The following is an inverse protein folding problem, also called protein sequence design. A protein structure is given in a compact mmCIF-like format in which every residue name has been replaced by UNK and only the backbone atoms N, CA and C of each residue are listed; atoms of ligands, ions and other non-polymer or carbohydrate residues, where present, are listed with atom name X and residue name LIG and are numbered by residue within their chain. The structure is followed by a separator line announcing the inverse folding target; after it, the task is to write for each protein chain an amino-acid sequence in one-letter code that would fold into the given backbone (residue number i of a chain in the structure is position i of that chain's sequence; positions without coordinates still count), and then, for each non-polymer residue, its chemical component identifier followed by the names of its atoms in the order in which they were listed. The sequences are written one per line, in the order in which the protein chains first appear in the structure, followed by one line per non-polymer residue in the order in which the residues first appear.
data_IF_537610274904
#
_entry.id   IF_537610274904
#
_cell.length_a   1.000
_cell.length_b   1.000
_cell.length_c   1.000
_cell.angle_alpha   90.00
_cell.angle_beta   90.00
_cell.angle_gamma   90.00
#
_symmetry.space_group_name_H-M   'P 1'
#
loop_
_entity.id
_entity.type
_entity.pdbx_description
1 polymer ?
#
# COMPACT_ATOMS: atom_id res chain seq x y z
N UNK A 1 55.05 36.92 -2.72
CA UNK A 1 55.46 37.87 -3.65
C UNK A 1 56.03 36.56 -4.72
N UNK A 2 55.81 36.38 -5.32
CA UNK A 2 56.03 34.71 -6.53
C UNK A 2 57.13 35.62 -7.37
N UNK A 3 58.37 34.78 -7.47
CA UNK A 3 58.67 34.83 -8.19
C UNK A 3 58.55 33.64 -9.76
N UNK A 4 58.13 34.02 -11.20
CA UNK A 4 57.08 33.79 -12.46
C UNK A 4 58.52 32.53 -12.69
N UNK A 5 58.58 31.53 -13.53
CA UNK A 5 59.48 30.71 -14.06
C UNK A 5 59.84 31.46 -15.31
N UNK A 6 60.79 30.65 -15.74
CA UNK A 6 61.44 31.22 -17.63
C UNK A 6 60.97 30.26 -18.58
N UNK A 7 61.08 30.80 -19.68
CA UNK A 7 60.16 30.41 -20.87
C UNK A 7 60.53 29.48 -21.80
N UNK A 8 60.19 28.82 -22.34
CA UNK A 8 60.46 27.43 -23.35
C UNK A 8 60.36 28.41 -25.05
N UNK A 9 61.46 27.95 -25.83
CA UNK A 9 61.70 28.17 -26.73
C UNK A 9 60.67 27.78 -28.37
N UNK A 10 60.38 28.68 -28.71
CA UNK A 10 59.14 28.77 -29.94
C UNK A 10 59.99 27.42 -30.83
N UNK A 11 58.48 26.69 -31.93
CA UNK A 11 59.16 26.78 -33.17
C UNK A 11 57.39 26.77 -33.99
N UNK A 12 57.12 27.41 -35.14
CA UNK A 12 55.65 27.36 -35.51
C UNK A 12 55.50 26.87 -36.87
N UNK A 13 54.72 25.89 -37.17
CA UNK A 13 54.13 26.19 -38.65
C UNK A 13 52.95 26.04 -39.08
N UNK A 14 52.47 26.40 -39.49
CA UNK A 14 50.70 26.36 -39.36
C UNK A 14 49.92 25.71 -40.23
N UNK A 15 48.48 24.88 -39.68
CA UNK A 15 46.88 25.31 -40.49
C UNK A 15 47.17 25.51 -42.12
N UNK A 16 46.30 24.45 -42.46
CA UNK A 16 44.31 24.94 -42.53
C UNK A 16 43.90 23.52 -42.83
N UNK A 17 42.38 23.71 -42.10
CA UNK A 17 41.11 22.67 -42.04
C UNK A 17 40.67 23.56 -43.53
N UNK A 18 39.94 22.20 -44.25
CA UNK A 18 38.18 22.93 -44.52
C UNK A 18 37.57 21.26 -44.71
N UNK A 19 35.86 21.49 -44.72
CA UNK A 19 34.76 21.01 -44.66
C UNK A 19 34.50 20.01 -46.22
N UNK A 20 33.85 18.77 -45.75
CA UNK A 20 33.44 17.95 -46.71
C UNK A 20 32.07 18.43 -47.47
N UNK A 21 32.26 18.12 -48.59
CA UNK A 21 31.26 18.27 -49.38
C UNK A 21 30.30 17.26 -50.78
N UNK A 22 29.44 16.61 -50.42
CA UNK A 22 28.31 16.40 -51.49
C UNK A 22 28.47 15.91 -52.77
N UNK A 23 27.35 14.65 -53.41
CA UNK A 23 27.28 14.25 -54.65
C UNK A 23 27.96 12.99 -54.94
N UNK A 24 27.71 11.85 -56.08
CA UNK A 24 26.00 11.50 -56.14
C UNK A 24 26.15 10.35 -57.10
N UNK A 25 25.18 9.47 -57.27
CA UNK A 25 24.45 8.62 -58.34
C UNK A 25 25.40 7.58 -59.41
N UNK A 26 24.52 6.61 -60.24
CA UNK A 26 23.62 5.87 -59.69
C UNK A 26 24.15 4.25 -60.58
N UNK A 27 23.10 3.35 -60.64
CA UNK A 27 21.89 3.04 -60.39
C UNK A 27 20.85 1.82 -60.36
N UNK A 28 19.54 1.45 -60.24
CA UNK A 28 19.05 0.98 -61.20
C UNK A 28 18.74 -0.75 -61.50
N UNK A 29 17.79 -1.41 -60.94
CA UNK A 29 16.42 -1.02 -61.29
C UNK A 29 15.60 -1.64 -59.48
N UNK A 30 14.47 -1.98 -59.45
CA UNK A 30 13.37 -1.38 -60.12
C UNK A 30 11.83 -2.34 -60.69
N UNK A 31 10.96 -1.69 -59.87
CA UNK A 31 9.52 -2.50 -60.00
C UNK A 31 8.47 -3.62 -59.04
N UNK A 32 7.56 -3.43 -58.20
CA UNK A 32 6.69 -1.86 -58.04
C UNK A 32 5.25 -2.66 -57.38
N UNK A 33 4.99 -1.88 -56.36
CA UNK A 33 4.24 -0.62 -56.79
C UNK A 33 2.58 -1.36 -56.04
N UNK A 34 2.02 0.17 -55.08
CA UNK A 34 0.24 -0.46 -54.78
C UNK A 34 0.01 0.30 -53.75
N UNK A 35 -0.13 1.42 -54.06
CA UNK A 35 -0.53 2.71 -52.67
C UNK A 35 -2.00 2.49 -52.58
N UNK A 36 -2.15 2.82 -50.82
CA UNK A 36 -3.72 3.90 -50.87
C UNK A 36 -3.00 4.35 -49.56
N UNK A 37 -3.94 6.03 -49.66
CA UNK A 37 -3.80 6.89 -48.68
C UNK A 37 -5.36 6.88 -47.82
N UNK A 38 -5.22 7.33 -46.64
CA UNK A 38 -6.68 7.83 -46.15
C UNK A 38 -6.62 8.11 -44.53
N UNK A 39 -6.84 9.20 -44.92
CA UNK A 39 -7.09 9.89 -42.97
C UNK A 39 -7.89 9.58 -42.49
N UNK A 40 -7.42 9.99 -40.22
CA UNK A 40 -8.86 10.80 -39.81
C UNK A 40 -8.84 9.68 -38.87
N UNK A 41 -8.69 10.52 -37.51
CA UNK A 41 -9.21 9.72 -36.55
C UNK A 41 -10.44 9.55 -35.98
N UNK A 42 -11.33 8.84 -35.25
CA UNK A 42 -12.24 9.12 -34.27
C UNK A 42 -12.60 8.17 -32.56
N UNK A 43 -12.86 8.47 -31.48
CA UNK A 43 -13.15 7.93 -30.59
C UNK A 43 -14.29 6.91 -31.05
N UNK A 44 -14.60 5.95 -30.30
CA UNK A 44 -15.93 5.26 -30.71
C UNK A 44 -16.35 4.93 -28.78
N UNK A 45 -17.48 6.14 -28.93
CA UNK A 45 -18.41 6.23 -27.80
C UNK A 45 -19.30 5.53 -28.25
N UNK A 46 -20.10 4.57 -27.12
CA UNK A 46 -21.38 3.72 -27.77
C UNK A 46 -22.77 4.59 -27.53
N UNK A 47 -23.01 4.71 -29.12
CA UNK A 47 -24.70 4.97 -28.87
C UNK A 47 -25.73 3.84 -29.30
N UNK A 48 -26.92 4.51 -28.31
CA UNK A 48 -28.01 3.32 -28.11
C UNK A 48 -28.82 3.81 -29.14
N UNK A 49 -29.27 3.29 -29.77
CA UNK A 49 -30.57 3.42 -31.00
C UNK A 49 -31.94 3.20 -30.13
N UNK A 50 -32.47 4.49 -30.20
CA UNK A 50 -33.82 4.20 -29.96
C UNK A 50 -34.85 3.12 -29.63
N UNK A 51 -35.63 3.69 -28.69
CA UNK A 51 -36.95 2.59 -28.20
C UNK A 51 -38.66 3.70 -28.34
N UNK A 52 -39.38 3.26 -29.25
CA UNK A 52 -40.01 4.58 -29.61
C UNK A 52 -41.53 4.51 -28.76
N UNK A 53 -41.89 5.68 -28.78
CA UNK A 53 -43.09 5.33 -27.15
C UNK A 53 -44.04 4.69 -27.64
N UNK A 54 -44.43 4.10 -25.98
CA UNK A 54 -46.14 3.92 -26.42
C UNK A 54 -46.74 4.70 -25.16
N UNK A 55 -47.75 5.38 -25.31
CA UNK A 55 -48.69 5.88 -24.70
C UNK A 55 -48.95 6.27 -23.55
N UNK A 56 -49.62 7.25 -22.93
CA UNK A 56 -50.36 7.68 -21.77
C UNK A 56 -51.71 7.16 -21.20
N UNK A 57 -50.62 7.03 -19.84
CA UNK A 57 -51.83 6.71 -18.86
C UNK A 57 -51.59 7.46 -17.28
N UNK A 58 -52.10 8.90 -17.21
CA UNK A 58 -52.03 9.35 -15.90
C UNK A 58 -52.87 8.80 -14.45
N UNK A 59 -52.25 7.88 -13.57
CA UNK A 59 -52.70 7.89 -12.32
C UNK A 59 -52.53 8.43 -11.48
N UNK A 60 -53.41 9.42 -10.73
CA UNK A 60 -53.25 9.77 -9.89
C UNK A 60 -53.03 8.87 -8.31
N UNK A 61 -52.14 9.45 -7.52
CA UNK A 61 -51.93 9.65 -5.94
C UNK A 61 -50.95 10.03 -5.34
N UNK A 62 -51.08 11.34 -4.61
CA UNK A 62 -49.80 11.09 -3.82
C UNK A 62 -49.50 10.28 -2.22
N UNK A 63 -48.51 10.33 -2.21
CA UNK A 63 -47.89 9.74 -0.60
C UNK A 63 -48.19 11.00 0.36
N UNK A 64 -49.08 10.99 1.40
CA UNK A 64 -48.20 10.77 2.90
C UNK A 64 -48.74 10.06 3.53
N UNK A 65 -47.98 9.54 4.18
CA UNK A 65 -48.75 8.27 5.23
C UNK A 65 -47.70 8.71 6.96
N UNK A 66 -47.93 9.57 7.22
CA UNK A 66 -47.06 9.50 8.83
C UNK A 66 -48.21 8.78 10.15
N UNK A 67 -47.42 8.28 11.03
CA UNK A 67 -47.61 7.20 11.80
C UNK A 67 -48.19 7.85 12.56
N UNK A 68 -49.31 7.08 13.69
CA UNK A 68 -49.76 7.87 14.40
C UNK A 68 -50.70 7.17 15.28
N UNK A 69 -50.60 5.94 16.23
CA UNK A 69 -51.76 5.24 17.30
C UNK A 69 -52.92 5.68 18.09
N UNK A 70 -53.99 5.04 17.86
CA UNK A 70 -54.84 4.28 18.89
C UNK A 70 -55.58 3.61 18.72
N UNK A 71 -56.48 2.61 19.18
CA UNK A 71 -57.59 1.59 19.44
C UNK A 71 -58.70 2.43 19.65
N UNK A 72 -59.71 2.04 19.81
CA UNK A 72 -60.92 1.19 19.67
C UNK A 72 -61.96 0.82 19.50
N UNK A 73 -63.04 -0.19 19.73
CA UNK A 73 -63.72 -0.77 19.69
C UNK A 73 -65.47 -0.70 18.95
N UNK A 74 -65.86 -1.64 18.03
CA UNK A 74 -67.44 -2.10 18.00
C UNK A 74 -68.12 -1.37 17.22
N UNK A 75 -68.95 -2.32 16.28
CA UNK A 75 -70.51 -1.96 16.35
C UNK A 75 -71.02 -2.08 14.96
N UNK A 76 -71.17 -2.78 14.95
CA UNK A 76 -72.19 -3.50 13.70
C UNK A 76 -73.42 -3.38 14.02
N UNK A 77 -74.47 -2.35 13.47
CA UNK A 77 -75.87 -2.80 12.97
C UNK A 77 -76.33 -1.85 12.27
N UNK A 78 -77.88 -1.98 11.49
CA UNK A 78 -78.15 -1.85 10.54
C UNK A 78 -79.42 -0.56 10.72
N UNK A 79 -80.38 -0.68 9.53
CA UNK A 79 -81.25 -0.28 9.36
C UNK A 79 -81.94 1.61 9.26
N UNK A 80 -82.46 1.82 8.07
CA UNK A 80 -83.43 3.34 8.64
C UNK A 80 -83.45 4.21 7.26
N UNK A 81 -84.02 3.69 5.96
CA UNK A 81 -84.55 4.82 5.25
C UNK A 81 -85.41 5.44 5.42
N UNK A 82 -85.08 6.39 5.50
CA UNK A 82 -85.82 7.62 5.68
C UNK A 82 -85.86 8.82 5.12
N UNK A 83 -86.34 8.93 3.49
CA UNK A 83 -86.39 10.35 2.74
C UNK A 83 -86.77 11.47 3.37
N UNK A 84 -86.53 11.92 3.65
CA UNK A 84 -86.78 13.62 4.48
C UNK A 84 -86.15 13.88 3.40
N UNK A 85 -87.83 14.99 2.61
CA UNK A 85 -87.13 15.80 1.26
C UNK A 85 -87.53 17.24 2.18
N UNK A 86 -86.58 17.72 3.21
CA UNK A 86 -86.39 19.38 2.65
C UNK A 86 -85.76 20.05 2.14
N UNK A 87 -86.77 20.95 1.02
CA UNK A 87 -85.79 21.75 0.12
C UNK A 87 -85.53 22.83 1.05
N UNK A 88 -84.21 23.21 1.37
CA UNK A 88 -83.78 24.36 2.23
C UNK A 88 -82.27 24.84 1.43
N UNK A 89 -82.15 24.54 0.11
CA UNK A 89 -81.64 24.97 -0.83
C UNK A 89 -81.07 26.35 -0.36
N UNK A 90 -79.61 26.73 -1.01
CA UNK A 90 -78.44 27.60 -0.85
C UNK A 90 -78.24 28.23 0.17
N UNK A 91 -78.41 27.84 1.52
CA UNK A 91 -77.71 28.60 2.77
C UNK A 91 -76.58 27.90 3.11
N UNK A 92 -75.84 26.47 2.55
CA UNK A 92 -74.83 25.88 3.47
C UNK A 92 -73.83 26.05 2.09
N UNK A 93 -73.94 26.17 1.21
CA UNK A 93 -72.96 25.44 0.13
C UNK A 93 -71.38 27.03 0.47
N UNK A 94 -71.86 27.68 1.05
CA UNK A 94 -70.29 29.19 1.05
C UNK A 94 -69.70 29.21 1.63
N UNK A 95 -69.66 27.99 2.85
CA UNK A 95 -68.68 28.28 3.94
C UNK A 95 -67.11 27.13 3.83
N UNK A 96 -67.66 26.20 2.73
CA UNK A 96 -66.57 25.32 2.36
C UNK A 96 -65.70 25.68 1.19
N UNK A 97 -65.29 26.75 1.60
CA UNK A 97 -63.75 26.62 0.51
C UNK A 97 -63.23 25.92 0.28
N UNK A 98 -62.72 24.61 -0.07
CA UNK A 98 -62.16 24.11 -0.39
C UNK A 98 -60.86 24.69 -1.40
N UNK A 99 -59.67 24.87 -1.71
CA UNK A 99 -58.98 25.41 -2.10
C UNK A 99 -58.56 24.38 -3.84
N UNK A 100 -59.47 24.20 -4.81
CA UNK A 100 -59.68 23.66 -5.84
C UNK A 100 -58.70 24.24 -7.00
N UNK A 101 -57.75 23.72 -7.44
CA UNK A 101 -56.50 24.14 -8.08
C UNK A 101 -56.92 24.81 -9.41
N UNK A 102 -56.36 26.98 -9.09
CA UNK A 102 -57.62 27.19 -10.18
C UNK A 102 -56.69 26.46 -11.84
N UNK A 103 -58.20 26.95 -12.91
CA UNK A 103 -57.53 26.92 -14.08
C UNK A 103 -56.45 27.18 -14.56
N UNK A 104 -56.00 26.69 -16.23
CA UNK A 104 -54.42 27.38 -16.53
C UNK A 104 -54.91 28.62 -16.85
N UNK A 105 -56.34 29.48 -17.36
CA UNK A 105 -56.36 30.44 -17.86
C UNK A 105 -56.60 31.43 -16.55
N UNK A 106 -57.11 31.09 -15.58
CA UNK A 106 -57.39 32.00 -14.59
C UNK A 106 -55.80 32.09 -13.48
N UNK A 107 -55.77 30.90 -13.57
CA UNK A 107 -53.77 31.08 -12.94
C UNK A 107 -53.30 32.13 -13.51
N UNK A 108 -53.47 32.05 -14.77
CA UNK A 108 -52.46 33.31 -16.08
C UNK A 108 -53.11 34.44 -15.67
N UNK A 109 -54.10 35.02 -15.55
CA UNK A 109 -54.91 36.60 -15.33
C UNK A 109 -54.08 36.64 -14.00
N UNK A 110 -54.01 35.89 -12.32
CA UNK A 110 -53.57 36.26 -11.64
C UNK A 110 -51.69 36.54 -11.85
N UNK A 111 -51.22 35.49 -12.02
CA UNK A 111 -49.76 35.20 -12.13
C UNK A 111 -49.46 36.56 -12.95
N UNK A 112 -49.82 36.69 -13.93
CA UNK A 112 -49.72 38.06 -14.99
C UNK A 112 -49.78 39.26 -14.92
N UNK A 113 -50.04 39.20 -13.22
CA UNK A 113 -50.50 40.63 -12.51
C UNK A 113 -49.21 41.48 -12.63
N UNK A 114 -48.39 42.54 -12.73
CA UNK A 114 -47.39 43.09 -12.95
C UNK A 114 -46.62 42.93 -11.24
N UNK A 115 -47.44 43.19 -10.43
CA UNK A 115 -47.07 42.61 -8.65
C UNK A 115 -46.38 41.33 -8.72
N UNK A 116 -46.58 40.04 -9.22
CA UNK A 116 -46.55 38.67 -9.00
C UNK A 116 -45.01 38.48 -9.96
N UNK A 117 -45.34 39.19 -10.99
CA UNK A 117 -44.40 38.82 -12.12
C UNK A 117 -43.27 39.66 -11.53
N UNK A 118 -42.95 40.56 -10.80
CA UNK A 118 -42.06 41.53 -10.15
C UNK A 118 -41.64 40.58 -8.93
N UNK A 119 -42.53 40.10 -7.93
CA UNK A 119 -41.99 39.07 -6.89
C UNK A 119 -41.28 37.87 -7.46
N UNK A 120 -41.91 37.35 -8.51
CA UNK A 120 -41.39 36.13 -9.04
C UNK A 120 -40.53 36.18 -9.52
N UNK A 121 -39.47 37.69 -9.84
CA UNK A 121 -37.76 37.61 -10.54
C UNK A 121 -37.30 37.94 -9.48
N UNK A 122 -37.71 38.57 -8.48
CA UNK A 122 -36.84 39.13 -7.03
C UNK A 122 -36.39 37.53 -6.59
N UNK A 123 -37.72 36.76 -6.51
CA UNK A 123 -37.95 35.31 -5.92
C UNK A 123 -36.38 34.56 -6.54
N UNK A 124 -36.75 34.71 -8.34
CA UNK A 124 -35.98 34.11 -8.91
C UNK A 124 -33.96 34.66 -8.95
N UNK A 125 -34.10 36.10 -8.54
CA UNK A 125 -32.82 36.97 -8.43
C UNK A 125 -31.81 36.18 -6.86
N UNK A 126 -33.18 36.55 -6.19
CA UNK A 126 -32.61 35.97 -4.64
C UNK A 126 -32.33 34.54 -4.86
N UNK A 127 -32.83 33.38 -5.32
CA UNK A 127 -32.19 32.24 -5.56
C UNK A 127 -30.98 32.00 -6.58
N UNK A 128 -30.69 33.07 -7.41
CA UNK A 128 -29.31 32.69 -8.13
C UNK A 128 -28.56 33.26 -7.12
N UNK A 129 -28.85 34.25 -6.02
CA UNK A 129 -27.79 34.83 -5.59
C UNK A 129 -27.36 33.74 -4.61
N UNK A 130 -28.14 32.90 -4.20
CA UNK A 130 -28.00 32.13 -2.91
C UNK A 130 -27.23 30.70 -3.37
N UNK A 131 -28.02 30.45 -4.49
CA UNK A 131 -26.99 29.05 -5.04
C UNK A 131 -25.03 29.91 -5.44
N UNK A 132 -25.69 31.04 -5.96
CA UNK A 132 -23.86 31.34 -6.30
C UNK A 132 -23.10 31.85 -4.87
N UNK A 133 -23.93 32.15 -3.76
CA UNK A 133 -23.20 32.21 -2.42
C UNK A 133 -22.87 30.95 -1.85
N UNK A 134 -23.64 29.71 -2.19
CA UNK A 134 -23.68 28.67 -1.55
C UNK A 134 -22.19 27.77 -2.59
N UNK A 135 -22.48 28.34 -3.98
CA UNK A 135 -21.02 27.56 -4.82
C UNK A 135 -19.93 28.25 -3.60
N UNK A 136 -20.09 29.60 -3.96
CA UNK A 136 -18.46 30.62 -3.88
C UNK A 136 -18.12 30.28 -2.15
N UNK A 137 -19.09 29.90 -1.49
CA UNK A 137 -18.89 28.93 0.02
C UNK A 137 -18.36 27.88 -0.07
N UNK A 138 -18.66 27.25 -1.17
CA UNK A 138 -18.06 25.40 -1.64
C UNK A 138 -16.30 25.71 -2.11
N UNK A 139 -16.33 26.51 -2.71
CA UNK A 139 -15.17 27.04 -2.88
C UNK A 139 -14.22 27.26 -2.27
N UNK A 140 -14.67 28.50 -1.42
CA UNK A 140 -14.45 29.14 -0.36
C UNK A 140 -13.55 27.98 1.16
N UNK A 141 -14.48 27.22 1.13
CA UNK A 141 -13.79 25.77 1.93
C UNK A 141 -12.86 24.79 1.00
N UNK A 142 -13.04 24.34 -0.07
CA UNK A 142 -11.65 23.86 -1.28
C UNK A 142 -10.84 24.56 -0.70
N UNK A 143 -9.93 25.78 -0.87
CA UNK A 143 -9.26 27.02 -0.99
C UNK A 143 -8.96 26.84 0.46
N UNK A 144 -10.22 27.13 1.47
CA UNK A 144 -9.27 27.15 2.82
C UNK A 144 -9.09 25.66 3.88
N UNK A 145 -9.16 24.41 3.17
CA UNK A 145 -8.73 23.30 3.42
C UNK A 145 -7.96 23.23 3.43
N UNK A 146 -6.82 22.53 4.25
CA UNK A 146 -5.27 22.29 4.24
C UNK A 146 -5.63 20.60 3.05
N UNK A 147 -3.91 20.91 2.55
CA UNK A 147 -4.14 19.56 2.00
C UNK A 147 -4.12 18.61 2.26
N UNK A 148 -4.22 17.00 2.16
CA UNK A 148 -3.52 16.08 2.77
C UNK A 148 -2.03 15.86 2.70
N UNK A 149 -0.74 15.45 3.20
CA UNK A 149 0.19 15.33 2.73
C UNK A 149 0.35 13.95 1.51
N UNK A 150 0.84 14.60 0.51
CA UNK A 150 1.18 13.45 -0.67
C UNK A 150 1.95 12.05 -0.04
N UNK A 151 0.97 11.12 -0.69
CA UNK A 151 1.87 9.69 -0.13
C UNK A 151 3.07 9.77 -1.09
N UNK A 152 4.11 9.56 -0.39
CA UNK A 152 5.47 9.23 -0.86
C UNK A 152 5.08 7.82 -1.80
N UNK A 153 5.79 7.87 -2.84
CA UNK A 153 5.97 6.86 -3.67
C UNK A 153 6.79 5.33 -2.95
N UNK A 154 5.95 4.84 -2.54
CA UNK A 154 6.50 3.57 -1.84
C UNK A 154 6.87 2.35 -2.65
N UNK A 155 8.13 1.67 -2.17
CA UNK A 155 8.26 0.45 -3.05
C UNK A 155 7.84 -0.87 -2.17
N UNK A 156 7.65 -1.72 -3.19
CA UNK A 156 7.54 -3.30 -2.61
C UNK A 156 7.91 -3.83 -1.15
N UNK A 157 9.22 -3.66 -0.77
CA UNK A 157 9.28 -3.96 0.30
C UNK A 157 9.52 -2.68 1.43
N UNK A 158 9.23 -1.51 1.13
CA UNK A 158 8.62 -0.61 2.54
C UNK A 158 7.34 -1.25 3.00
N UNK A 159 6.86 -1.84 1.78
CA UNK A 159 5.06 -2.67 2.19
C UNK A 159 4.86 -3.87 3.02
N UNK A 160 6.27 -4.37 3.74
CA UNK A 160 6.07 -5.20 4.39
C UNK A 160 6.85 -6.06 4.82
N UNK A 161 7.35 -7.11 5.33
CA UNK A 161 8.62 -7.81 5.95
C UNK A 161 8.90 -8.80 4.79
N UNK A 162 10.20 -9.11 4.91
CA UNK A 162 10.65 -9.84 4.01
C UNK A 162 11.24 -11.07 5.06
N UNK A 163 11.15 -12.55 4.31
CA UNK A 163 11.65 -13.53 5.09
C UNK A 163 12.65 -13.85 4.24
N UNK A 164 13.68 -14.43 5.25
CA UNK A 164 15.15 -14.98 4.52
C UNK A 164 14.95 -16.97 5.15
N UNK A 165 14.85 -17.34 3.68
CA UNK A 165 15.29 -19.34 3.48
C UNK A 165 16.56 -19.23 3.57
N UNK A 166 17.45 -19.47 3.73
CA UNK A 166 19.10 -19.92 3.92
C UNK A 166 19.26 -21.63 3.57
N UNK A 167 19.08 -22.29 4.03
CA UNK A 167 18.88 -23.87 3.50
C UNK A 167 17.64 -24.23 3.53
N UNK A 168 17.18 -24.57 2.42
CA UNK A 168 15.74 -25.28 1.98
C UNK A 168 15.57 -26.24 2.55
N UNK A 169 16.53 -27.47 2.75
CA UNK A 169 16.37 -28.82 3.59
C UNK A 169 16.00 -28.48 5.03
N UNK A 170 16.78 -27.37 5.72
CA UNK A 170 16.29 -26.86 6.67
C UNK A 170 14.82 -26.34 6.66
N UNK A 171 14.75 -25.64 6.17
CA UNK A 171 13.27 -24.49 6.08
C UNK A 171 12.06 -25.93 6.31
N UNK A 172 11.91 -26.70 4.84
CA UNK A 172 11.44 -27.99 4.57
C UNK A 172 11.17 -29.35 5.35
N UNK A 173 12.46 -29.22 6.60
CA UNK A 173 12.43 -30.12 7.74
C UNK A 173 12.69 -31.72 6.87
N UNK A 174 12.01 -32.41 7.15
CA UNK A 174 11.67 -33.52 6.55
C UNK A 174 11.17 -33.62 5.10
N UNK A 175 11.48 -32.80 4.15
CA UNK A 175 11.12 -32.37 2.93
C UNK A 175 12.20 -32.87 1.80
N UNK A 176 12.15 -32.91 0.84
CA UNK A 176 13.28 -32.75 -0.04
C UNK A 176 13.54 -32.13 -0.40
N UNK A 177 13.97 -30.75 0.05
CA UNK A 177 15.02 -29.61 0.36
C UNK A 177 15.04 -29.08 -1.29
N UNK A 178 14.19 -29.03 -1.99
CA UNK A 178 14.06 -28.41 -3.00
C UNK A 178 12.80 -27.23 -4.04
N UNK A 179 13.04 -26.63 -4.66
CA UNK A 179 12.18 -25.62 -5.30
C UNK A 179 10.59 -25.99 -5.29
N UNK A 180 10.56 -27.04 -5.55
CA UNK A 180 9.66 -27.68 -5.95
C UNK A 180 8.46 -27.70 -4.13
N UNK A 181 9.56 -28.31 -3.40
CA UNK A 181 8.60 -28.70 -2.19
C UNK A 181 8.53 -26.94 -1.73
N UNK A 182 9.41 -25.63 -1.34
CA UNK A 182 9.24 -24.67 -1.61
C UNK A 182 8.13 -24.43 -2.37
N UNK A 183 7.96 -24.30 -3.12
CA UNK A 183 6.35 -23.74 -4.28
C UNK A 183 5.20 -24.12 -3.33
N UNK A 184 5.12 -24.95 -2.60
CA UNK A 184 4.11 -26.04 -1.80
C UNK A 184 3.97 -25.10 -0.31
N UNK A 185 5.30 -24.68 -0.04
CA UNK A 185 4.87 -23.80 1.01
C UNK A 185 4.91 -21.91 1.04
N UNK A 186 4.45 -21.56 -0.35
CA UNK A 186 4.59 -20.45 -0.69
C UNK A 186 2.90 -19.76 -0.58
N UNK A 187 2.02 -21.02 0.36
CA UNK A 187 0.82 -20.44 0.49
C UNK A 187 1.10 -20.07 2.59
N UNK A 188 1.22 -20.65 2.87
CA UNK A 188 1.93 -20.37 4.22
C UNK A 188 2.37 -19.23 4.63
N UNK A 189 3.70 -18.72 3.37
CA UNK A 189 4.36 -17.55 3.45
C UNK A 189 3.43 -16.36 2.97
N UNK A 190 2.19 -16.74 2.10
CA UNK A 190 1.04 -16.17 1.68
C UNK A 190 0.23 -15.44 3.45
N UNK A 191 0.36 -16.32 4.16
CA UNK A 191 -0.17 -16.32 5.35
C UNK A 191 0.70 -15.87 6.34
N UNK A 192 1.26 -15.29 6.62
CA UNK A 192 2.37 -14.58 7.17
C UNK A 192 2.26 -13.07 6.60
N UNK A 193 1.75 -12.85 5.44
CA UNK A 193 1.42 -11.32 5.23
C UNK A 193 3.00 -10.77 4.48
N UNK A 194 4.42 -12.10 4.50
CA UNK A 194 5.72 -11.24 3.98
C UNK A 194 5.43 -10.69 2.51
N UNK A 195 5.89 -9.73 2.51
CA UNK A 195 6.24 -9.13 0.76
C UNK A 195 6.73 -9.91 0.35
N UNK A 196 8.16 -10.23 0.50
CA UNK A 196 9.25 -10.95 -0.08
C UNK A 196 9.57 -12.33 0.54
N UNK A 197 10.25 -12.86 0.33
CA UNK A 197 11.01 -14.13 0.15
C UNK A 197 12.57 -13.81 -0.50
N UNK A 198 13.78 -13.82 0.23
CA UNK A 198 14.94 -13.71 0.08
C UNK A 198 15.21 -15.25 0.57
N UNK A 199 15.75 -15.66 -1.07
CA UNK A 199 16.48 -17.01 -0.99
C UNK A 199 17.70 -17.01 -1.33
N UNK A 200 18.22 -18.25 -0.28
CA UNK A 200 19.29 -18.96 -0.04
C UNK A 200 20.55 -18.95 -1.76
N UNK A 201 21.36 -19.02 -1.75
CA UNK A 201 22.26 -19.20 -2.41
C UNK A 201 21.77 -20.73 -3.38
N UNK A 202 20.81 -20.64 -4.66
CA UNK A 202 20.60 -22.32 -5.12
C UNK A 202 21.53 -22.20 -6.48
N UNK A 203 22.58 -21.46 -7.05
CA UNK A 203 23.60 -21.68 -7.70
C UNK A 203 24.75 -22.71 -7.35
N UNK A 204 25.54 -22.76 -8.61
CA UNK A 204 26.23 -24.51 -8.25
C UNK A 204 27.79 -23.64 -7.75
N UNK A 205 27.63 -23.91 -6.49
CA UNK A 205 29.35 -23.47 -5.57
C UNK A 205 29.97 -24.83 -5.21
N UNK A 206 31.33 -24.87 -5.80
CA UNK A 206 32.43 -26.17 -5.17
C UNK A 206 32.90 -25.53 -4.23
N UNK A 207 33.37 -25.75 -3.15
CA UNK A 207 33.35 -25.64 -1.68
C UNK A 207 35.46 -24.83 -2.12
N UNK A 208 35.58 -23.70 -2.01
CA UNK A 208 36.96 -22.86 -2.17
C UNK A 208 37.43 -23.06 -3.21
N UNK A 209 36.82 -23.32 -4.73
CA UNK A 209 37.01 -23.05 -6.02
C UNK A 209 35.99 -22.16 -6.81
N UNK A 210 37.12 -21.05 -7.10
CA UNK A 210 36.13 -20.26 -8.05
C UNK A 210 35.74 -20.94 -9.27
N UNK A 211 36.76 -21.14 -10.01
CA UNK A 211 36.80 -22.15 -11.49
C UNK A 211 35.35 -23.02 -11.25
N UNK A 212 34.91 -23.95 -10.43
CA UNK A 212 34.27 -24.81 -10.43
C UNK A 212 32.70 -24.00 -9.84
N UNK A 213 32.93 -22.94 -9.28
CA UNK A 213 31.47 -21.93 -8.77
C UNK A 213 30.82 -21.11 -10.05
N UNK A 214 30.06 -21.53 -10.76
CA UNK A 214 29.19 -21.01 -11.70
C UNK A 214 27.81 -20.38 -10.98
N UNK A 215 27.69 -19.27 -11.03
CA UNK A 215 26.19 -18.28 -10.41
C UNK A 215 24.82 -18.45 -11.39
N UNK A 216 25.19 -18.57 -12.16
CA UNK A 216 24.05 -19.03 -13.83
C UNK A 216 23.34 -20.43 -13.58
N UNK A 217 24.02 -20.68 -13.25
CA UNK A 217 23.13 -22.62 -13.14
C UNK A 217 23.31 -23.22 -11.81
N UNK A 218 21.73 -23.42 -11.62
CA UNK A 218 21.32 -23.68 -10.51
C UNK A 218 21.97 -25.53 -9.81
N UNK A 219 22.22 -25.31 -8.55
CA UNK A 219 22.94 -26.63 -8.44
C UNK A 219 21.35 -28.31 -8.61
N UNK A 220 21.68 -29.17 -8.73
CA UNK A 220 20.90 -29.96 -9.43
C UNK A 220 20.05 -30.78 -7.81
N UNK A 221 20.90 -30.51 -7.02
CA UNK A 221 20.37 -30.80 -5.84
C UNK A 221 18.69 -29.96 -4.97
N UNK A 222 18.54 -28.61 -5.86
CA UNK A 222 17.75 -27.94 -5.30
C UNK A 222 16.56 -27.81 -6.71
N UNK A 223 16.99 -28.30 -7.63
CA UNK A 223 16.24 -28.53 -9.10
C UNK A 223 16.11 -28.11 -10.29
N UNK A 224 15.63 -27.62 -10.86
CA UNK A 224 15.64 -27.29 -12.54
C UNK A 224 15.43 -25.52 -12.47
N UNK A 225 16.21 -25.31 -13.74
CA UNK A 225 15.74 -24.21 -14.27
C UNK A 225 14.55 -23.56 -14.42
N UNK A 226 13.63 -24.66 -15.03
CA UNK A 226 11.82 -24.10 -14.88
C UNK A 226 11.53 -24.88 -14.05
N UNK A 227 11.89 -25.58 -12.94
CA UNK A 227 11.22 -25.38 -11.17
C UNK A 227 11.53 -23.99 -10.36
N UNK A 228 12.98 -23.41 -10.88
CA UNK A 228 12.65 -22.02 -10.22
C UNK A 228 11.86 -20.74 -10.80
N UNK A 229 11.59 -21.38 -12.51
CA UNK A 229 10.80 -20.47 -13.25
C UNK A 229 9.17 -20.63 -12.62
N UNK A 230 9.16 -21.99 -12.36
CA UNK A 230 7.52 -22.18 -11.54
C UNK A 230 7.66 -21.89 -10.18
N UNK A 231 8.52 -21.47 -9.81
CA UNK A 231 8.51 -20.89 -8.47
C UNK A 231 8.24 -19.00 -8.40
N UNK A 232 8.93 -18.70 -9.25
CA UNK A 232 8.73 -17.41 -9.59
C UNK A 232 7.47 -17.35 -10.06
N UNK A 233 6.56 -17.65 -10.87
CA UNK A 233 5.57 -17.28 -11.48
C UNK A 233 4.45 -17.68 -10.54
N UNK A 234 5.02 -18.61 -9.79
CA UNK A 234 4.16 -19.09 -8.43
C UNK A 234 3.84 -18.20 -7.37
N UNK A 235 5.32 -17.47 -6.92
CA UNK A 235 5.31 -16.45 -5.29
C UNK A 235 4.75 -15.31 -6.26
N UNK A 236 4.87 -14.66 -8.27
CA UNK A 236 4.29 -13.23 -8.26
C UNK A 236 2.95 -13.43 -8.23
N UNK A 237 2.45 -14.56 -8.65
CA UNK A 237 0.96 -14.79 -8.44
C UNK A 237 -0.10 -14.35 -6.66
N UNK A 238 0.86 -14.56 -5.82
CA UNK A 238 0.61 -14.54 -4.66
C UNK A 238 1.13 -12.85 -4.05
N UNK A 239 1.22 -12.38 -4.71
CA UNK A 239 2.26 -10.63 -4.76
C UNK A 239 3.44 -11.19 -3.35
N UNK A 240 4.42 -12.20 -3.72
CA UNK A 240 5.30 -12.17 -2.89
C UNK A 240 6.81 -12.46 -3.86
N UNK A 241 7.56 -11.51 -4.01
CA UNK A 241 9.01 -11.03 -4.86
C UNK A 241 9.93 -12.26 -3.98
N UNK A 242 10.77 -12.29 -4.86
CA UNK A 242 11.81 -12.98 -4.33
C UNK A 242 13.26 -12.12 -5.14
N UNK A 243 14.06 -12.16 -3.33
CA UNK A 243 15.53 -11.92 -3.96
C UNK A 243 16.18 -13.21 -3.73
N UNK A 244 17.30 -12.95 -4.45
CA UNK A 244 18.06 -14.13 -4.56
C UNK A 244 19.44 -13.68 -3.94
N UNK A 245 19.89 -14.85 -3.46
CA UNK A 245 21.31 -14.33 -2.69
C UNK A 245 22.49 -14.57 -3.30
N UNK A 246 23.25 -14.03 -3.97
CA UNK A 246 24.40 -14.66 -4.92
C UNK A 246 25.75 -14.60 -3.75
N UNK A 247 26.05 -15.32 -2.83
CA UNK A 247 26.93 -15.25 -2.11
C UNK A 247 27.74 -16.40 -2.39
N UNK A 248 29.14 -15.97 -3.49
CA UNK A 248 29.64 -16.91 -4.25
C UNK A 248 29.89 -18.26 -3.74
N UNK A 249 30.55 -18.13 -2.64
CA UNK A 249 31.65 -19.10 -1.67
C UNK A 249 30.43 -19.67 -0.81
N UNK A 250 29.54 -19.84 -0.66
CA UNK A 250 28.34 -20.07 0.46
C UNK A 250 28.75 -21.16 1.29
N UNK A 251 29.91 -22.56 0.58
CA UNK A 251 29.94 -23.57 1.24
C UNK A 251 31.67 -23.46 1.78
N UNK A 252 32.20 -22.63 1.45
CA UNK A 252 33.19 -22.40 1.61
C UNK A 252 33.55 -21.48 3.25
N UNK A 253 34.55 -21.24 3.43
CA UNK A 253 35.37 -20.87 4.71
C UNK A 253 35.39 -19.22 4.80
N UNK A 254 35.06 -18.75 3.71
CA UNK A 254 34.77 -17.14 3.36
C UNK A 254 34.02 -17.19 2.07
N UNK A 255 33.16 -16.42 2.28
CA UNK A 255 31.85 -16.27 1.22
C UNK A 255 32.43 -15.77 -0.08
N UNK A 256 33.57 -15.10 -0.26
CA UNK A 256 33.80 -14.41 -1.22
C UNK A 256 35.30 -14.89 -2.17
N UNK A 257 35.75 -15.88 -1.46
CA UNK A 257 37.20 -16.61 -1.61
C UNK A 257 38.24 -15.80 -0.87
N UNK A 258 39.47 -16.12 -0.50
CA UNK A 258 40.57 -15.75 -0.26
C UNK A 258 41.65 -14.83 -1.53
N UNK A 259 41.08 -15.46 -2.45
CA UNK A 259 41.84 -15.28 -3.77
C UNK A 259 41.10 -14.53 -5.35
N UNK A 260 41.14 -14.04 -5.93
CA UNK A 260 40.40 -13.90 -7.72
C UNK A 260 39.21 -13.18 -7.07
N UNK A 261 39.02 -12.07 -5.98
CA UNK A 261 37.84 -11.51 -6.02
C UNK A 261 37.29 -10.85 -7.27
N UNK A 262 38.51 -10.37 -8.05
CA UNK A 262 38.05 -9.44 -9.23
C UNK A 262 37.29 -10.33 -10.34
N UNK A 263 37.29 -11.68 -10.36
CA UNK A 263 37.17 -12.82 -11.37
C UNK A 263 35.82 -12.85 -10.65
N UNK A 264 35.06 -13.35 -9.10
CA UNK A 264 33.84 -13.26 -8.76
C UNK A 264 33.09 -12.32 -8.77
N UNK A 265 33.52 -10.91 -8.66
CA UNK A 265 32.74 -9.96 -9.14
C UNK A 265 32.50 -9.61 -10.67
N UNK A 266 32.90 -10.44 -11.22
CA UNK A 266 32.75 -10.58 -12.67
C UNK A 266 31.35 -11.25 -12.80
N UNK A 267 31.60 -12.61 -12.06
CA UNK A 267 30.51 -13.68 -12.15
C UNK A 267 29.77 -13.40 -11.80
N UNK A 268 29.32 -12.52 -10.77
CA UNK A 268 28.33 -12.11 -10.09
C UNK A 268 27.84 -10.85 -11.00
N UNK A 269 28.29 -10.09 -11.85
CA UNK A 269 27.57 -9.27 -12.68
C UNK A 269 26.96 -9.97 -13.24
N UNK A 270 27.45 -10.79 -14.14
CA UNK A 270 26.93 -11.91 -15.53
C UNK A 270 25.68 -12.30 -14.71
N UNK A 271 25.88 -12.78 -13.65
CA UNK A 271 24.61 -13.29 -12.46
C UNK A 271 23.76 -12.58 -12.06
N UNK A 272 23.81 -10.91 -12.33
CA UNK A 272 22.63 -9.98 -11.93
C UNK A 272 22.32 -9.94 -13.05
N UNK A 273 22.51 -9.98 -14.32
CA UNK A 273 22.24 -9.36 -15.51
C UNK A 273 21.30 -11.03 -16.18
N UNK A 274 21.55 -11.73 -15.59
CA UNK A 274 21.10 -12.91 -16.53
C UNK A 274 19.76 -12.96 -15.41
N UNK A 275 19.83 -12.77 -14.08
CA UNK A 275 18.61 -13.61 -12.93
C UNK A 275 17.59 -12.45 -13.27
N UNK A 276 17.94 -11.28 -13.75
CA UNK A 276 16.89 -10.16 -13.64
C UNK A 276 15.92 -10.67 -14.86
N UNK A 277 16.63 -10.97 -15.72
CA UNK A 277 15.73 -11.62 -17.42
C UNK A 277 15.48 -12.60 -16.53
N UNK A 278 15.41 -13.46 -15.99
CA UNK A 278 14.97 -14.72 -15.54
C UNK A 278 13.88 -14.28 -14.64
N UNK A 279 13.49 -12.46 -14.26
CA UNK A 279 12.44 -11.78 -13.64
C UNK A 279 12.94 -12.27 -12.04
N UNK A 280 14.11 -12.35 -11.36
CA UNK A 280 14.21 -12.22 -10.02
C UNK A 280 14.27 -10.64 -9.70
N UNK A 281 13.51 -10.44 -8.42
CA UNK A 281 12.95 -8.73 -8.47
C UNK A 281 14.13 -8.23 -7.07
N UNK A 282 15.54 -8.83 -6.88
CA UNK A 282 16.29 -8.11 -6.41
C UNK A 282 17.44 -9.58 -5.46
N UNK A 283 18.67 -9.08 -4.91
CA UNK A 283 19.73 -9.26 -4.57
C UNK A 283 19.98 -9.80 -3.51
N UNK A 284 20.49 -10.66 -2.85
CA UNK A 284 21.04 -10.18 -1.24
C UNK A 284 22.49 -10.62 -1.67
N UNK A 285 23.11 -10.05 -0.97
CA UNK A 285 25.14 -10.03 -1.42
C UNK A 285 25.32 -10.00 0.39
N UNK A 286 25.99 -10.95 1.22
CA UNK A 286 26.76 -10.71 2.42
C UNK A 286 28.20 -10.86 2.62
N UNK A 287 28.42 -11.03 3.59
CA UNK A 287 29.93 -10.75 4.15
C UNK A 287 30.52 -9.94 3.52
N UNK A 288 30.31 -8.88 3.17
CA UNK A 288 31.20 -7.70 2.06
C UNK A 288 32.25 -7.58 2.45
N UNK A 289 32.48 -7.47 3.90
CA UNK A 289 33.84 -6.44 4.79
C UNK A 289 34.31 -7.52 4.07
N UNK A 290 34.82 -9.01 3.37
CA UNK A 290 35.66 -9.53 2.87
C UNK A 290 35.61 -8.98 1.74
N UNK A 291 35.15 -8.22 0.84
CA UNK A 291 35.18 -8.12 -0.71
C UNK A 291 36.28 -6.30 -0.30
N UNK A 292 37.10 -6.74 -1.64
CA UNK A 292 38.17 -5.62 -1.37
C UNK A 292 37.25 -4.69 -2.42
N UNK A 293 36.99 -3.05 -2.17
CA UNK A 293 36.18 -2.53 -2.51
C UNK A 293 34.89 -2.55 -2.59
N UNK A 294 34.31 -3.04 -1.42
CA UNK A 294 32.98 -3.97 -1.86
C UNK A 294 32.21 -2.53 -2.05
N UNK A 295 32.29 -0.88 -1.47
CA UNK A 295 31.35 -0.05 -1.80
C UNK A 295 31.38 0.49 -3.71
N UNK A 296 32.48 0.04 -4.22
CA UNK A 296 32.36 0.66 -5.83
C UNK A 296 31.58 -0.61 -6.76
N UNK A 297 32.31 -1.66 -6.17
CA UNK A 297 31.37 -2.82 -6.60
C UNK A 297 29.50 -3.06 -6.72
N UNK A 298 29.20 -2.21 -5.26
CA UNK A 298 28.08 -2.41 -4.66
C UNK A 298 27.18 -1.21 -5.54
N UNK A 299 28.43 -0.21 -6.11
CA UNK A 299 27.65 0.66 -6.59
C UNK A 299 27.46 0.45 -8.70
N UNK A 300 28.36 -0.42 -9.01
CA UNK A 300 28.46 -0.76 -10.23
C UNK A 300 26.99 -1.63 -10.14
N UNK A 301 27.25 -2.66 -9.37
CA UNK A 301 25.92 -3.31 -9.31
C UNK A 301 24.49 -3.20 -8.96
N UNK A 302 24.68 -2.05 -8.25
CA UNK A 302 23.52 -1.46 -8.01
C UNK A 302 22.76 -0.08 -9.46
N UNK A 303 23.77 0.17 -10.26
CA UNK A 303 23.62 0.75 -11.49
C UNK A 303 23.12 -0.33 -12.39
N UNK A 304 23.21 -1.26 -12.67
CA UNK A 304 22.58 -2.24 -13.37
C UNK A 304 21.62 -2.91 -12.75
N UNK A 305 21.04 -3.27 -11.77
CA UNK A 305 20.02 -3.25 -10.94
C UNK A 305 19.02 -2.58 -11.84
N UNK A 306 19.40 -0.89 -11.47
CA UNK A 306 18.54 0.09 -11.57
C UNK A 306 17.76 0.52 -12.99
N UNK A 307 19.02 -0.07 -13.54
CA UNK A 307 18.99 -0.29 -15.27
C UNK A 307 17.24 -0.88 -15.69
N UNK A 308 17.42 -2.44 -14.99
CA UNK A 308 16.11 -2.84 -15.12
C UNK A 308 15.11 -2.45 -14.26
N UNK A 309 14.95 -1.76 -13.09
CA UNK A 309 14.20 -1.55 -12.62
C UNK A 309 14.77 -0.59 -11.88
N UNK A 310 14.09 0.61 -11.44
CA UNK A 310 14.25 2.05 -10.60
C UNK A 310 14.51 1.82 -8.87
N UNK A 311 15.39 0.93 -9.15
CA UNK A 311 15.58 0.40 -7.47
C UNK A 311 17.00 0.54 -6.59
N UNK A 312 17.01 1.82 -5.65
CA UNK A 312 18.00 2.23 -5.13
C UNK A 312 17.13 1.17 -3.78
N UNK A 313 18.28 0.94 -2.73
CA UNK A 313 18.71 -0.35 -1.66
C UNK A 313 18.75 0.61 -0.15
N UNK A 314 18.40 0.95 0.76
CA UNK A 314 18.59 0.43 2.21
C UNK A 314 18.18 -0.67 3.10
N UNK A 315 18.31 -1.95 3.32
CA UNK A 315 17.33 -2.15 4.50
C UNK A 315 18.47 -3.13 5.59
N UNK A 316 17.65 -2.73 6.66
CA UNK A 316 18.33 -3.53 7.89
C UNK A 316 18.44 -4.55 8.30
N UNK A 317 19.92 -4.95 8.26
CA UNK A 317 20.11 -6.58 8.60
C UNK A 317 19.77 -6.85 10.24
N UNK A 318 19.48 -7.71 10.52
CA UNK A 318 19.01 -8.83 11.48
C UNK A 318 19.89 -9.88 12.13
N UNK A 319 20.39 -9.84 13.36
CA UNK A 319 21.14 -10.86 13.99
C UNK A 319 20.02 -11.95 14.57
N UNK A 320 20.62 -13.56 14.38
CA UNK A 320 19.76 -14.50 15.04
C UNK A 320 20.00 -15.06 16.28
N UNK A 321 21.46 -15.78 16.00
CA UNK A 321 22.12 -16.11 16.90
C UNK A 321 21.82 -17.60 17.32
N UNK A 322 22.76 -18.25 18.35
CA UNK A 322 23.27 -19.41 18.41
C UNK A 322 21.54 -20.86 18.54
N UNK A 323 22.11 -21.43 17.50
CA UNK A 323 21.97 -23.23 17.82
C UNK A 323 20.17 -23.61 17.45
N UNK A 324 20.78 -24.35 16.53
CA UNK A 324 19.54 -25.65 16.31
C UNK A 324 20.45 -26.82 15.81
N UNK A 325 20.62 -28.17 16.41
CA UNK A 325 21.62 -28.84 15.96
C UNK A 325 20.61 -30.05 15.70
N UNK A 326 21.44 -31.28 15.32
CA UNK A 326 20.13 -32.22 14.62
C UNK A 326 20.38 -33.38 15.83
N UNK A 327 21.05 -33.35 16.92
CA UNK A 327 21.57 -33.89 17.91
C UNK A 327 20.50 -34.17 19.21
N UNK A 328 19.15 -33.38 19.27
CA UNK A 328 18.29 -33.72 20.16
C UNK A 328 17.34 -34.54 19.72
N UNK A 329 17.06 -35.19 19.63
CA UNK A 329 16.03 -36.45 19.53
C UNK A 329 15.18 -36.54 20.90
N UNK A 330 13.85 -36.17 20.92
CA UNK A 330 13.36 -36.03 21.92
C UNK A 330 13.31 -34.77 23.08
N UNK A 331 12.80 -33.58 22.69
CA UNK A 331 12.01 -32.68 23.62
C UNK A 331 11.25 -31.88 22.63
N UNK A 332 11.06 -31.78 21.20
CA UNK A 332 9.99 -30.56 20.72
C UNK A 332 8.72 -30.63 21.26
N UNK A 333 8.15 -29.73 21.86
CA UNK A 333 6.74 -29.29 22.22
C UNK A 333 5.49 -29.05 21.05
N UNK A 334 4.76 -29.45 21.38
CA UNK A 334 3.51 -28.77 20.10
C UNK A 334 3.97 -27.42 19.97
N UNK A 335 3.75 -26.42 20.89
CA UNK A 335 3.89 -25.12 21.06
C UNK A 335 5.06 -24.33 20.23
N UNK A 336 6.03 -25.37 19.74
CA UNK A 336 7.34 -24.72 18.71
C UNK A 336 6.95 -25.57 17.63
N UNK A 337 5.55 -25.99 17.08
CA UNK A 337 5.25 -26.26 15.97
C UNK A 337 4.27 -24.90 15.03
N UNK A 338 4.74 -24.93 13.86
CA UNK A 338 3.73 -24.21 12.94
C UNK A 338 2.31 -24.34 13.39
N UNK A 339 1.41 -25.36 13.49
CA UNK A 339 0.34 -25.93 13.53
C UNK A 339 -0.12 -25.63 15.06
N UNK A 340 0.66 -26.15 16.08
CA UNK A 340 0.02 -25.43 17.73
C UNK A 340 0.60 -24.36 17.44
N UNK A 341 0.91 -23.40 16.93
CA UNK A 341 1.23 -21.73 17.43
C UNK A 341 0.42 -21.86 16.26
N UNK A 342 -0.52 -22.08 15.24
CA UNK A 342 -2.13 -21.65 14.58
C UNK A 342 -2.77 -21.78 15.19
N UNK A 343 -3.00 -22.70 16.39
CA UNK A 343 -3.87 -22.43 17.24
C UNK A 343 -4.38 -22.54 18.60
N UNK A 344 -2.75 -21.39 18.70
CA UNK A 344 -2.70 -20.80 20.20
C UNK A 344 -2.69 -19.07 19.46
N UNK A 345 -3.54 -18.42 20.02
CA UNK A 345 -3.12 -17.03 19.50
C UNK A 345 -2.42 -16.16 20.78
N UNK A 346 -1.72 -16.52 21.62
CA UNK A 346 -0.43 -15.73 22.36
C UNK A 346 0.59 -16.16 21.47
N UNK A 347 0.49 -16.86 21.06
CA UNK A 347 2.25 -17.37 20.18
C UNK A 347 2.80 -16.54 19.37
N UNK A 348 4.33 -16.06 19.07
CA UNK A 348 5.04 -15.57 18.74
C UNK A 348 4.05 -15.43 17.01
N UNK A 349 4.12 -16.52 16.59
CA UNK A 349 3.26 -16.85 15.10
C UNK A 349 2.22 -16.03 14.80
N UNK A 350 0.87 -16.36 15.87
CA UNK A 350 0.40 -15.19 15.90
C UNK A 350 -0.13 -13.91 16.17
N UNK A 351 1.09 -13.20 16.82
CA UNK A 351 1.48 -12.19 17.14
C UNK A 351 2.03 -11.74 16.04
N UNK A 352 3.06 -12.63 15.07
CA UNK A 352 3.62 -11.89 14.15
C UNK A 352 2.58 -11.56 12.93
N UNK A 353 1.34 -12.80 12.78
CA UNK A 353 1.02 -12.16 11.99
C UNK A 353 0.07 -11.21 12.15
N UNK A 354 -0.66 -10.90 13.42
CA UNK A 354 -1.43 -9.82 13.70
C UNK A 354 -0.27 -8.28 13.24
N UNK A 355 0.71 -8.43 13.76
CA UNK A 355 1.54 -7.14 13.71
C UNK A 355 1.82 -6.87 11.95
N UNK A 356 2.23 -8.13 11.37
CA UNK A 356 1.66 -7.74 9.84
C UNK A 356 1.05 -7.54 9.20
N UNK A 357 -0.28 -8.05 9.61
CA UNK A 357 -1.65 -7.71 9.15
C UNK A 357 -1.98 -5.83 9.23
N UNK A 358 -1.37 -5.51 10.93
CA UNK A 358 -1.39 -3.86 10.99
C UNK A 358 -0.76 -3.15 9.85
N UNK A 359 0.81 -3.64 9.84
CA UNK A 359 1.52 -3.17 9.22
C UNK A 359 1.04 -3.00 7.76
N UNK A 360 0.59 -4.06 7.09
CA UNK A 360 0.09 -3.96 5.74
C UNK A 360 -1.27 -3.02 5.91
N UNK A 361 -1.83 -2.52 6.30
CA UNK A 361 -3.12 -1.28 6.57
C UNK A 361 -2.78 -0.47 6.99
N UNK A 362 -2.11 -0.26 7.84
CA UNK A 362 -1.99 0.73 8.59
C UNK A 362 -0.78 2.03 8.05
N UNK A 363 -1.57 3.45 7.29
CA UNK A 363 -0.25 4.25 6.85
C UNK A 363 0.72 4.82 7.24
N UNK A 364 0.20 4.81 9.18
CA UNK A 364 1.39 5.39 10.23
C UNK A 364 1.92 4.45 10.20
N UNK A 365 2.16 3.10 10.27
CA UNK A 365 3.13 2.22 10.33
C UNK A 365 3.82 1.98 8.92
N UNK A 366 3.17 2.27 7.98
CA UNK A 366 4.12 1.88 6.59
C UNK A 366 5.07 3.04 6.54
N UNK A 367 4.90 3.85 6.43
CA UNK A 367 5.40 5.47 6.31
C UNK A 367 5.09 6.66 7.02
N UNK A 368 4.69 6.29 8.05
CA UNK A 368 4.17 7.64 9.19
C UNK A 368 5.82 7.77 9.49
N UNK A 369 5.93 9.03 9.90
CA UNK A 369 7.03 9.76 9.87
C UNK A 369 7.35 9.19 11.57
N UNK A 370 8.19 9.03 12.58
CA UNK A 370 9.10 8.01 13.60
C UNK A 370 9.36 9.06 14.55
N UNK A 371 8.82 9.37 16.03
CA UNK A 371 9.39 10.12 17.10
C UNK A 371 9.70 9.04 18.14
N UNK A 372 11.40 9.20 18.67
CA UNK A 372 11.45 8.39 19.53
C UNK A 372 11.12 9.52 21.03
N UNK A 373 10.12 8.44 21.97
CA UNK A 373 10.17 9.48 23.29
C UNK A 373 11.17 9.40 24.37
N UNK A 374 11.46 10.47 25.09
CA UNK A 374 12.26 10.22 26.26
C UNK A 374 11.53 9.14 27.37
N UNK A 375 12.70 8.06 27.40
CA UNK A 375 12.03 6.98 27.82
C UNK A 375 13.08 6.78 29.02
N UNK A 376 12.31 6.10 30.19
CA UNK A 376 12.93 5.92 31.69
C UNK A 376 13.77 4.79 31.08
N UNK A 377 14.91 4.43 32.44
CA UNK A 377 15.52 3.02 32.24
C UNK A 377 14.84 2.05 31.52
N UNK A 378 15.32 0.96 31.45
CA UNK A 378 14.63 -0.10 31.11
C UNK A 378 13.36 -0.38 29.75
N UNK A 379 13.09 0.97 29.26
CA UNK A 379 12.00 0.83 28.17
C UNK A 379 12.28 1.82 27.20
N UNK A 380 11.38 1.35 26.16
CA UNK A 380 11.74 2.42 24.97
C UNK A 380 10.15 2.46 24.55
N UNK A 381 9.83 4.13 24.35
CA UNK A 381 8.82 4.59 23.57
C UNK A 381 8.50 5.44 22.37
N UNK A 382 7.61 5.11 21.28
CA UNK A 382 7.95 6.02 19.81
C UNK A 382 6.49 6.10 19.54
N UNK A 383 6.46 7.35 18.93
CA UNK A 383 5.09 7.36 18.02
C UNK A 383 5.66 7.58 16.45
N UNK A 384 4.40 6.57 16.12
CA UNK A 384 4.17 6.68 14.61
C UNK A 384 2.69 7.46 13.90
N UNK A 385 2.97 8.50 13.32
CA UNK A 385 1.80 9.37 12.74
C UNK A 385 2.05 9.53 10.94
N UNK A 386 0.88 9.73 10.47
CA UNK A 386 1.23 10.22 9.47
C UNK A 386 -0.08 11.08 9.11
N UNK A 387 0.15 12.64 8.59
CA UNK A 387 -0.74 13.46 8.94
C UNK A 387 -2.63 13.24 9.20
N UNK A 388 -3.56 13.53 8.79
CA UNK A 388 -4.75 12.99 9.64
C UNK A 388 -5.03 11.31 9.98
N UNK A 389 -4.47 10.54 9.94
CA UNK A 389 -4.62 9.03 10.18
C UNK A 389 -4.06 8.75 11.46
N UNK A 390 -4.45 7.44 11.80
CA UNK A 390 -4.93 6.96 12.96
C UNK A 390 -3.19 7.48 13.50
N UNK A 391 -2.82 7.62 14.65
CA UNK A 391 -1.68 7.48 14.95
C UNK A 391 -1.09 5.95 16.13
N UNK A 392 -0.09 5.69 16.10
CA UNK A 392 0.41 4.81 16.97
C UNK A 392 1.63 5.17 18.05
N UNK A 393 1.17 4.42 19.09
CA UNK A 393 2.20 4.83 20.36
C UNK A 393 2.66 2.95 20.70
N UNK A 394 4.07 3.28 20.40
CA UNK A 394 4.87 2.04 20.92
C UNK A 394 5.28 2.05 22.31
N UNK A 395 5.09 1.24 23.29
CA UNK A 395 6.10 1.07 24.44
C UNK A 395 6.56 -0.49 24.73
N UNK A 396 7.90 -0.51 24.91
CA UNK A 396 8.51 -1.57 25.48
C UNK A 396 9.22 -1.71 26.32
N UNK A 397 8.78 -2.51 27.37
CA UNK A 397 9.30 -2.80 28.43
C UNK A 397 10.78 -4.48 28.27
N UNK A 398 11.78 -3.57 28.15
CA UNK A 398 12.90 -4.55 28.16
C UNK A 398 13.18 -4.92 29.67
N UNK A 399 13.05 -4.38 30.74
CA UNK A 399 13.33 -4.90 31.85
C UNK A 399 12.84 -6.20 32.45
N UNK A 400 13.25 -6.75 33.10
CA UNK A 400 12.66 -7.81 34.09
C UNK A 400 11.90 -7.48 35.20
N UNK A 401 11.79 -6.74 35.66
CA UNK A 401 10.73 -5.64 36.62
C UNK A 401 9.71 -5.01 35.75
N UNK A 402 8.17 -4.58 36.44
CA UNK A 402 7.25 -4.35 35.98
C UNK A 402 7.67 -2.61 36.68
N UNK A 403 7.21 -2.13 35.15
CA UNK A 403 7.98 -0.62 35.23
C UNK A 403 6.36 0.33 35.04
N UNK A 404 6.59 1.48 35.68
CA UNK A 404 5.60 2.56 35.53
C UNK A 404 6.02 3.61 34.26
N UNK A 405 5.43 3.61 33.33
CA UNK A 405 5.46 4.17 31.96
C UNK A 405 5.24 5.74 32.11
N UNK A 406 6.68 6.50 32.69
CA UNK A 406 6.32 7.68 32.76
C UNK A 406 6.93 8.32 31.23
N UNK A 407 5.90 8.60 30.53
CA UNK A 407 5.85 8.80 28.90
C UNK A 407 5.69 10.35 28.76
N UNK A 408 7.25 10.92 29.11
CA UNK A 408 7.53 12.29 28.78
C UNK A 408 7.13 12.88 27.10
N UNK A 409 6.22 13.84 27.45
CA UNK A 409 5.12 14.54 25.86
C UNK A 409 5.75 15.84 25.95
N UNK A 410 6.84 15.71 26.40
CA UNK A 410 7.54 17.68 26.50
C UNK A 410 8.33 17.64 25.18
N UNK A 411 9.21 16.69 24.81
CA UNK A 411 9.68 17.12 23.00
C UNK A 411 9.26 16.75 22.19
N UNK A 412 7.76 16.37 21.95
CA UNK A 412 6.97 16.11 20.99
C UNK A 412 6.73 17.44 20.11
N UNK A 413 6.77 17.36 19.19
CA UNK A 413 6.24 18.29 17.84
C UNK A 413 4.60 18.35 18.16
N UNK A 414 3.91 19.60 18.09
CA UNK A 414 2.22 19.53 18.06
C UNK A 414 1.15 18.79 17.44
N UNK A 415 2.31 18.34 16.19
CA UNK A 415 1.33 17.36 15.31
C UNK A 415 1.40 15.76 15.93
N UNK A 416 2.17 15.64 16.65
CA UNK A 416 2.67 14.07 17.92
C UNK A 416 1.78 14.00 18.72
N UNK A 417 1.13 15.48 19.63
CA UNK A 417 0.58 15.58 20.88
C UNK A 417 -0.30 13.89 21.38
N UNK A 418 0.27 13.75 22.62
CA UNK A 418 -0.25 12.33 23.23
C UNK A 418 -1.57 12.66 24.02
N UNK A 419 -2.56 12.06 23.75
CA UNK A 419 -3.63 12.39 24.30
C UNK A 419 -3.85 11.93 25.73
N UNK A 420 -4.31 11.79 26.96
CA UNK A 420 -5.02 11.17 28.06
C UNK A 420 -5.17 9.68 28.19
N UNK A 421 -5.70 9.10 26.54
CA UNK A 421 -6.40 7.77 27.07
C UNK A 421 -6.04 7.22 25.37
N UNK A 422 -5.57 6.19 25.32
CA UNK A 422 -5.48 5.89 23.49
C UNK A 422 -5.62 4.11 24.15
N UNK A 423 -6.25 3.49 23.05
CA UNK A 423 -6.97 1.78 22.53
C UNK A 423 -5.66 0.83 22.38
N UNK A 424 -5.71 0.06 23.63
CA UNK A 424 -4.76 -1.17 23.52
C UNK A 424 -5.38 -1.82 21.85
N UNK A 425 -4.55 -2.12 20.58
CA UNK A 425 -4.26 -2.53 19.52
C UNK A 425 -3.92 -4.25 19.72
N UNK A 426 -2.45 -4.07 20.21
CA UNK A 426 -2.12 -5.50 20.17
C UNK A 426 -0.91 -5.47 21.78
N UNK A 427 -0.87 -6.35 22.76
CA UNK A 427 -0.43 -6.20 23.71
C UNK A 427 0.77 -7.89 23.44
N UNK A 428 2.15 -7.96 24.08
CA UNK A 428 2.53 -9.05 23.95
C UNK A 428 2.17 -10.14 24.74
N UNK A 429 1.79 -9.57 26.05
CA UNK A 429 1.09 -10.07 27.27
C UNK A 429 -0.55 -11.05 27.06
N UNK A 430 -1.20 -11.55 27.15
CA UNK A 430 -2.47 -12.23 26.90
C UNK A 430 -3.16 -11.74 27.76
N UNK A 431 -2.23 -11.15 29.11
CA UNK A 431 -3.41 -10.85 30.13
C UNK A 431 -4.42 -9.25 29.96
N UNK A 432 -4.12 -8.64 28.82
CA UNK A 432 -4.75 -7.27 28.99
C UNK A 432 -6.18 -7.26 27.70
N UNK A 433 -7.48 -6.67 27.92
CA UNK A 433 -8.52 -6.77 26.84
C UNK A 433 -7.74 -5.75 25.90
N UNK A 434 -7.48 -6.54 24.73
CA UNK A 434 -7.40 -5.64 23.75
C UNK A 434 -8.92 -4.75 23.44
N UNK A 435 -8.81 -3.68 22.45
CA UNK A 435 -9.60 -2.64 21.96
C UNK A 435 -10.13 -1.42 23.14
N UNK A 436 -10.13 -2.12 25.10
CA UNK A 436 -9.32 -1.44 25.66
C UNK A 436 -9.02 0.12 25.64
N UNK A 437 -9.83 1.51 26.03
CA UNK A 437 -8.97 2.45 26.18
C UNK A 437 -7.71 2.64 27.37
N UNK A 438 -6.59 2.68 27.85
CA UNK A 438 -5.81 2.81 28.43
C UNK A 438 -5.48 4.46 28.70
N UNK A 439 -5.35 4.53 30.26
CA UNK A 439 -4.87 6.02 30.85
C UNK A 439 -2.98 5.79 30.55
N UNK A 440 -2.42 6.82 29.91
CA UNK A 440 -1.56 6.60 29.57
C UNK A 440 -0.36 7.43 30.66
N UNK A 441 -1.12 8.22 31.45
CA UNK A 441 -0.36 8.76 32.90
C UNK A 441 -0.06 7.86 33.68
N UNK A 442 -0.99 6.51 33.56
CA UNK A 442 -0.73 5.68 34.78
C UNK A 442 -0.40 4.54 34.36
N UNK A 443 -0.09 4.40 32.97
CA UNK A 443 0.27 3.16 32.08
C UNK A 443 1.42 2.21 33.12
N UNK A 444 0.83 1.18 33.82
CA UNK A 444 2.06 0.21 34.03
C UNK A 444 2.14 -1.10 33.19
N UNK A 445 3.60 -1.28 33.03
CA UNK A 445 3.92 -2.32 31.94
C UNK A 445 4.37 -3.27 32.98
N UNK A 446 3.99 -4.53 32.16
CA UNK A 446 4.78 -5.98 33.05
C UNK A 446 6.24 -5.66 32.58
N UNK A 447 6.63 -7.03 32.88
CA UNK A 447 8.11 -7.56 32.27
C UNK A 447 7.63 -8.28 31.01
N UNK A 448 8.93 -7.75 29.96
CA UNK A 448 9.02 -8.00 28.67
C UNK A 448 7.88 -7.62 27.70
N UNK A 449 6.98 -6.74 28.73
CA UNK A 449 5.25 -6.29 28.33
C UNK A 449 5.79 -5.27 26.79
N UNK A 450 5.32 -6.12 26.02
CA UNK A 450 5.28 -4.72 24.36
C UNK A 450 3.80 -4.40 24.14
N UNK A 451 3.39 -3.04 24.05
CA UNK A 451 1.93 -2.53 23.79
C UNK A 451 1.88 -1.79 22.65
N UNK A 452 1.27 -2.03 21.72
CA UNK A 452 1.10 -0.93 20.71
C UNK A 452 -0.17 -0.68 20.87
N UNK A 453 -0.49 1.12 21.09
CA UNK A 453 -1.43 1.50 20.88
C UNK A 453 -1.78 2.54 20.03
N UNK A 454 -3.35 2.64 19.88
CA UNK A 454 -3.72 3.28 19.00
C UNK A 454 -4.30 4.53 19.61
N UNK A 455 -4.51 6.08 18.47
CA UNK A 455 -5.39 6.82 18.98
C UNK A 455 -5.88 7.82 17.23
N UNK A 456 -6.50 9.01 17.88
CA UNK A 456 -7.08 9.70 16.67
C UNK A 456 -6.18 10.93 16.37
N UNK A 457 -6.28 11.53 14.82
CA UNK A 457 -5.66 12.53 15.12
C UNK A 457 -6.45 13.53 15.55
N UNK A 458 -6.41 14.43 16.25
CA UNK A 458 -6.68 15.73 16.91
C UNK A 458 -6.74 16.79 16.64
N UNK A 459 -7.42 17.77 15.62
CA UNK A 459 -7.19 18.76 14.94
C UNK A 459 -7.17 19.77 15.76
#
# INVERSE_FOLDING_TARGET
MEPQPPEALTNVVSVPSQQPSSHSEAGVQALSAGDDSGTMSQDTEVDMKEVELNELEPEKQPMNAASGAAMAVAGAEKNGLVKIKVAEDEAEAAAAAKFTGLSKEELLKVASSPGWVRTRWVLLLLFWLGWLGMLAGAVVIIVRAPRCRDLPVQKWWHTGALYRIGDLQGFQGNGAGNLAGLKGHLDYLSSLKVKGLVLGPIHKNQKDDVAGTDLLQIDPNFGSKEDFTSLLQSAKKKSIRIILDLTPNYQGENSWFSTQVDTVATKVKDALEFWLQAGVDGFQVRDIENLKDAASFLAEWQNITKGFSEDPVEAPVMLWDESNFPSISAAVSANMTVKGQSEDPGSLLSLFRRLSDQRSKERSLLHGDFHALTSGPGFFSYIRHWDQNERFLVVLNFGDVGLSAGLQASDLPASASLPAKADLLLSTQPGREEGSPLELERLKLEPHEGLLLRFPYVA
#
